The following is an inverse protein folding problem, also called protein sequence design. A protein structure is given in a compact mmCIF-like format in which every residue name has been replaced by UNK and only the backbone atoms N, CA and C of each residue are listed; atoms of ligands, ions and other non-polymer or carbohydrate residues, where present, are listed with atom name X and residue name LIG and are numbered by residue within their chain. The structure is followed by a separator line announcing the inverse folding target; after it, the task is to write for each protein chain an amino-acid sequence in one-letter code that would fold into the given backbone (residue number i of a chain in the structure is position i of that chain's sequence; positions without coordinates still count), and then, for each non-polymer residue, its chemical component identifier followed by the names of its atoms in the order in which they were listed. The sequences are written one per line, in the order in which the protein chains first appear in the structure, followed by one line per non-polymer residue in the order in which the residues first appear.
data_IF_462902519126
#
_entry.id   IF_462902519126
#
_cell.length_a   1.000
_cell.length_b   1.000
_cell.length_c   1.000
_cell.angle_alpha   90.00
_cell.angle_beta   90.00
_cell.angle_gamma   90.00
#
_symmetry.space_group_name_H-M   'P 1'
#
loop_
_entity.id
_entity.type
_entity.pdbx_description
1 polymer ?
#
# COMPACT_ATOMS: atom_id res chain seq x y z
N UNK A 1 3.23 12.17 1.36
CA UNK A 1 4.30 12.49 1.82
C UNK A 1 4.10 13.82 1.33
N UNK A 2 3.72 14.62 0.43
CA UNK A 2 3.27 15.44 -0.02
C UNK A 2 1.83 16.05 -0.63
N UNK A 3 1.11 15.76 0.73
CA UNK A 3 -0.52 16.19 0.10
C UNK A 3 -1.14 17.39 -0.54
N UNK A 4 -0.08 18.34 0.03
CA UNK A 4 -0.75 20.02 -0.11
C UNK A 4 -0.58 20.29 -1.57
N UNK A 5 0.52 19.75 -2.10
CA UNK A 5 0.47 19.83 -4.00
C UNK A 5 -0.86 19.59 -4.49
N UNK A 6 -1.57 18.86 -4.14
CA UNK A 6 -2.84 18.07 -5.28
C UNK A 6 -4.04 18.57 -4.56
N UNK A 7 -4.88 18.94 -5.50
CA UNK A 7 -6.31 19.08 -5.57
C UNK A 7 -7.03 17.86 -5.11
N UNK A 8 -6.81 16.94 -5.79
CA UNK A 8 -7.00 15.29 -5.96
C UNK A 8 -6.41 14.74 -6.63
N UNK A 9 -6.98 13.03 -6.31
CA UNK A 9 -6.15 12.25 -6.41
C UNK A 9 -6.80 10.77 -7.00
N UNK A 10 -6.33 10.38 -8.56
CA UNK A 10 -7.52 8.85 -8.41
C UNK A 10 -6.65 7.36 -8.29
N UNK A 11 -6.38 6.86 -7.36
CA UNK A 11 -5.56 6.00 -7.46
C UNK A 11 -6.74 4.65 -7.85
N UNK A 12 -5.73 3.90 -8.86
CA UNK A 12 -6.26 2.52 -9.68
C UNK A 12 -5.71 1.20 -9.34
N UNK A 13 -6.56 0.59 -8.24
CA UNK A 13 -5.99 -0.64 -7.86
C UNK A 13 -4.66 -0.16 -7.27
N UNK A 14 -4.41 0.17 -6.13
CA UNK A 14 -3.53 0.42 -5.88
C UNK A 14 -2.88 -0.33 -4.46
N UNK A 15 -1.86 -0.66 -5.05
CA UNK A 15 -0.83 -1.34 -3.97
C UNK A 15 -0.83 -0.49 -2.94
N UNK A 16 -1.01 -0.76 -1.56
CA UNK A 16 -1.18 0.34 -0.61
C UNK A 16 -0.15 -0.34 0.67
N UNK A 17 -0.62 -1.52 0.83
CA UNK A 17 -0.48 -2.83 2.37
C UNK A 17 0.89 -3.05 1.92
N UNK A 18 2.05 -2.13 1.33
CA UNK A 18 3.58 -3.03 1.08
C UNK A 18 3.90 -4.27 1.99
N UNK A 19 4.13 -3.17 3.63
CA UNK A 19 4.52 -3.91 4.17
C UNK A 19 3.95 -5.39 4.51
N UNK A 20 2.78 -5.54 5.25
CA UNK A 20 2.21 -6.46 4.96
C UNK A 20 1.59 -7.56 4.32
N UNK A 21 1.81 -7.05 3.26
CA UNK A 21 1.54 -8.25 1.98
C UNK A 21 3.00 -8.30 1.80
N UNK A 22 4.10 -7.84 1.73
CA UNK A 22 5.44 -8.63 1.53
C UNK A 22 5.77 -9.12 2.68
N UNK A 23 5.09 -9.35 3.56
CA UNK A 23 5.17 -10.13 5.11
C UNK A 23 4.58 -11.79 4.51
N UNK A 24 3.62 -11.61 3.58
CA UNK A 24 2.28 -12.86 3.82
C UNK A 24 3.20 -13.96 2.30
N UNK A 25 3.91 -14.49 2.57
CA UNK A 25 4.21 -15.76 1.52
C UNK A 25 2.95 -16.54 0.77
N UNK A 26 2.03 -16.45 1.54
CA UNK A 26 0.71 -16.93 0.99
C UNK A 26 -0.34 -16.49 -0.14
N UNK A 27 0.05 -14.86 -0.28
CA UNK A 27 -0.13 -13.96 -1.11
C UNK A 27 0.39 -14.81 -2.30
N UNK A 28 -0.54 -14.60 -3.44
CA UNK A 28 0.30 -14.29 -4.71
C UNK A 28 1.18 -13.30 -5.02
N UNK A 29 2.12 -13.58 -5.96
CA UNK A 29 3.13 -12.66 -6.26
C UNK A 29 4.50 -12.12 -5.08
N UNK A 30 4.13 -12.28 -3.85
CA UNK A 30 5.02 -11.94 -2.85
C UNK A 30 6.24 -12.29 -3.04
N UNK A 31 6.32 -13.63 -3.09
CA UNK A 31 7.75 -13.96 -3.13
C UNK A 31 8.68 -13.64 -4.58
N UNK A 32 7.86 -13.85 -5.54
CA UNK A 32 8.30 -12.97 -6.78
C UNK A 32 8.94 -11.62 -7.00
N UNK A 33 7.68 -10.68 -6.32
CA UNK A 33 8.11 -9.25 -5.91
C UNK A 33 9.46 -9.11 -4.99
N UNK A 34 10.17 -10.15 -4.46
CA UNK A 34 11.22 -9.53 -3.32
C UNK A 34 12.58 -9.03 -4.34
N UNK A 35 12.40 -9.70 -4.94
CA UNK A 35 14.00 -8.89 -5.55
C UNK A 35 13.24 -7.33 -6.59
N UNK A 36 12.48 -6.74 -6.18
CA UNK A 36 11.40 -5.50 -6.36
C UNK A 36 11.73 -4.69 -5.54
N UNK A 37 11.02 -4.80 -4.32
CA UNK A 37 10.72 -4.25 -3.21
C UNK A 37 11.82 -4.54 -2.18
N UNK A 38 12.36 -5.80 -2.01
CA UNK A 38 12.90 -6.57 -1.06
C UNK A 38 12.40 -7.12 -0.10
N UNK A 39 12.75 -8.07 0.69
CA UNK A 39 12.42 -9.02 1.36
C UNK A 39 11.98 -8.46 2.92
N UNK A 40 10.66 -7.99 3.18
CA UNK A 40 10.93 -7.38 4.99
C UNK A 40 11.11 -8.54 6.08
N UNK A 41 11.31 -9.80 5.41
CA UNK A 41 11.61 -10.96 6.92
C UNK A 41 13.40 -10.49 7.29
N UNK A 42 14.05 -9.72 6.10
CA UNK A 42 14.98 -8.90 6.55
C UNK A 42 15.29 -7.63 7.28
N UNK A 43 15.94 -7.62 8.19
CA UNK A 43 15.81 -6.37 9.22
C UNK A 43 15.90 -4.87 8.30
N UNK A 44 16.84 -5.11 7.46
CA UNK A 44 17.42 -3.98 6.59
C UNK A 44 16.16 -3.36 5.56
N UNK A 45 15.50 -4.47 4.59
CA UNK A 45 14.46 -4.43 4.09
C UNK A 45 13.11 -4.00 4.77
N UNK A 46 12.56 -4.36 5.68
CA UNK A 46 11.55 -4.19 6.85
C UNK A 46 12.02 -2.47 7.07
N UNK A 47 12.54 -2.37 7.44
CA UNK A 47 12.96 -0.70 7.91
C UNK A 47 12.78 0.25 6.45
N UNK A 48 13.55 -0.82 5.15
CA UNK A 48 13.19 0.55 4.03
C UNK A 48 11.75 0.75 3.84
N UNK A 49 11.05 -0.75 3.70
CA UNK A 49 9.67 -0.92 3.11
C UNK A 49 8.45 -0.10 4.14
N UNK A 50 8.94 -0.02 5.73
CA UNK A 50 8.37 0.28 6.85
C UNK A 50 8.37 2.33 6.29
N UNK A 51 9.48 2.55 5.91
CA UNK A 51 9.69 4.07 5.86
C UNK A 51 8.51 5.07 4.55
N UNK A 52 8.44 4.27 4.10
CA UNK A 52 7.46 4.13 2.76
C UNK A 52 6.12 3.59 2.42
N UNK A 53 6.19 2.50 2.91
CA UNK A 53 4.72 2.09 2.79
C UNK A 53 3.57 2.75 3.07
N UNK A 54 2.39 3.19 1.93
CA UNK A 54 1.19 3.86 2.05
C UNK A 54 0.37 3.57 3.26
N UNK A 55 0.12 2.29 3.53
CA UNK A 55 -0.57 2.25 5.00
C UNK A 55 -0.26 2.42 6.25
N UNK A 56 0.92 2.12 6.47
CA UNK A 56 1.79 2.30 7.59
C UNK A 56 2.02 3.78 7.77
N UNK A 57 2.47 4.64 7.13
CA UNK A 57 2.68 5.65 6.93
C UNK A 57 1.40 6.93 6.98
N UNK A 58 -0.12 6.65 7.49
CA UNK A 58 -1.20 7.17 7.46
C UNK A 58 -1.08 8.19 8.88
N UNK A 59 -1.50 9.57 8.70
CA UNK A 59 -0.70 10.26 9.72
C UNK A 59 -2.30 11.37 9.57
N UNK A 60 -2.91 12.06 10.65
CA UNK A 60 -3.82 13.05 11.04
C UNK A 60 -3.06 14.02 10.18
N UNK A 61 -3.86 14.61 8.75
CA UNK A 61 -2.86 15.30 8.67
C UNK A 61 -4.16 15.99 7.20
N UNK A 62 -4.77 17.16 6.50
CA UNK A 62 -5.19 17.24 5.33
C UNK A 62 -4.82 16.29 3.66
N UNK A 63 -6.08 15.47 3.59
CA UNK A 63 -5.50 14.88 2.46
C UNK A 63 -6.27 15.38 0.93
N UNK A 64 -6.06 15.73 -0.21
CA UNK A 64 -6.66 15.74 -1.21
C UNK A 64 -8.35 14.63 -1.47
N UNK A 65 -8.37 15.50 -2.24
CA UNK A 65 -9.76 14.65 -2.89
C UNK A 65 -9.33 13.38 -3.24
N UNK A 66 -9.69 12.14 -2.57
CA UNK A 66 -9.44 10.51 -3.46
C UNK A 66 -10.27 10.18 -3.72
N UNK A 67 -10.00 9.76 -4.79
CA UNK A 67 -11.05 8.08 -5.61
C UNK A 67 -10.30 6.87 -5.60
N UNK A 68 -10.70 6.16 -5.26
CA UNK A 68 -9.93 4.73 -5.20
C UNK A 68 -11.26 3.90 -5.63
N UNK A 69 -10.12 2.89 -6.76
CA UNK A 69 -10.79 2.48 -7.05
C UNK A 69 -10.29 0.54 -6.77
N UNK A 70 -11.37 -0.53 -6.99
CA UNK A 70 -10.07 -1.69 -6.50
C UNK A 70 -11.29 -2.55 -7.51
N UNK A 71 -10.74 -4.06 -7.59
CA UNK A 71 -11.79 -5.09 -7.96
C UNK A 71 -11.64 -6.57 -7.05
N UNK A 72 -12.99 -6.88 -7.05
CA UNK A 72 -13.31 -8.20 -5.99
C UNK A 72 -12.47 -9.54 -6.62
N UNK A 73 -12.39 -9.57 -7.73
CA UNK A 73 -11.49 -11.01 -8.35
C UNK A 73 -10.07 -10.21 -8.83
N UNK A 74 -9.52 -8.91 -8.56
CA UNK A 74 -8.33 -8.94 -8.66
C UNK A 74 -6.99 -9.68 -8.57
N UNK A 75 -6.24 -9.88 -9.65
CA UNK A 75 -5.20 -10.90 -9.28
C UNK A 75 -4.05 -10.55 -9.36
N UNK A 76 -3.75 -9.10 -8.89
CA UNK A 76 -2.36 -8.18 -9.02
C UNK A 76 -2.46 -7.83 -7.80
N UNK A 77 -3.75 -6.67 -7.50
CA UNK A 77 -3.83 -6.38 -5.87
C UNK A 77 -4.80 -6.76 -5.18
N UNK A 78 -4.68 -7.46 -3.97
CA UNK A 78 -6.06 -7.60 -3.35
C UNK A 78 -6.81 -6.71 -2.86
N UNK A 79 -8.30 -6.92 -2.86
CA UNK A 79 -8.72 -5.77 -2.31
C UNK A 79 -9.38 -5.07 -1.47
N UNK A 80 -8.81 -6.07 -0.61
CA UNK A 80 -8.33 -5.37 0.84
C UNK A 80 -7.54 -4.41 1.06
N UNK A 81 -6.62 -4.64 0.44
CA UNK A 81 -5.49 -3.40 0.98
C UNK A 81 -6.27 -1.90 0.73
N UNK A 82 -7.18 -1.80 -0.58
CA UNK A 82 -7.52 -0.37 -0.54
C UNK A 82 -8.63 0.21 0.41
N UNK A 83 -9.44 -1.26 0.25
CA UNK A 83 -10.33 -1.12 1.34
C UNK A 83 -9.86 -0.86 2.65
N UNK A 84 -9.30 -1.19 4.10
CA UNK A 84 -7.67 -1.54 4.91
C UNK A 84 -7.63 0.50 5.07
N UNK A 85 -7.18 0.65 3.94
CA UNK A 85 -6.40 2.33 3.38
C UNK A 85 -7.90 3.04 3.63
N UNK A 86 -8.97 3.03 2.83
CA UNK A 86 -9.94 3.92 2.65
C UNK A 86 -10.28 4.21 4.59
N UNK A 87 -10.50 2.81 5.28
CA UNK A 87 -10.87 2.75 5.93
C UNK A 87 -9.99 3.82 7.38
N UNK A 88 -8.82 3.56 6.94
CA UNK A 88 -7.77 4.37 8.10
C UNK A 88 -7.57 5.71 7.73
N UNK A 89 -7.68 5.92 6.11
CA UNK A 89 -7.93 7.51 5.83
C UNK A 89 -9.61 8.41 6.48
N UNK A 90 -9.78 7.68 6.89
CA UNK A 90 -11.60 8.27 7.08
C UNK A 90 -11.61 8.67 9.15
#
# INVERSE_FOLDING_TARGET
QAPELYLGVGCHVPFLDVLTTMLDETIPLTTNEYDEWGNPNNEADYKTILAYSPYDNIEAKAYPNILVTTGLHDSQVQYWEPMKWVVKLR
#
